data_IF_840960562805
#
_entry.id   IF_840960562805
#
_cell.length_a   1.000
_cell.length_b   1.000
_cell.length_c   1.000
_cell.angle_alpha   90.00
_cell.angle_beta   90.00
_cell.angle_gamma   90.00
#
_symmetry.space_group_name_H-M   'P 1'
#
loop_
_entity.id
_entity.type
_entity.pdbx_description
1 polymer ?
#
# COMPACT_ATOMS: atom_id res chain seq x y z
N UNK A 1 7.98 -9.31 -1.06
CA UNK A 1 7.71 -8.73 -2.17
C UNK A 1 6.42 -8.43 -2.97
N UNK A 2 6.38 -7.17 -2.70
CA UNK A 2 4.69 -6.86 -3.30
C UNK A 2 5.57 -6.41 -5.12
N UNK A 3 4.80 -6.52 -5.84
CA UNK A 3 4.24 -6.55 -7.06
C UNK A 3 3.08 -5.51 -7.71
N UNK A 4 3.18 -5.00 -9.23
CA UNK A 4 2.06 -4.01 -9.17
C UNK A 4 0.73 -4.26 -9.03
N UNK A 5 0.10 -3.41 -8.47
CA UNK A 5 -1.37 -3.34 -8.01
C UNK A 5 -1.62 -4.85 -6.80
N UNK A 6 0.03 -4.84 -6.39
CA UNK A 6 -0.45 -5.66 -4.83
C UNK A 6 -1.39 -5.29 -4.14
N UNK A 7 -2.61 -5.43 -3.30
CA UNK A 7 -3.06 -4.49 -1.73
C UNK A 7 -2.09 -4.84 -0.60
N UNK A 8 -2.56 -4.22 0.34
CA UNK A 8 -1.62 -4.18 1.58
C UNK A 8 -2.08 -3.38 2.22
N UNK A 9 -2.08 -3.96 3.69
CA UNK A 9 -2.33 -3.22 5.12
C UNK A 9 -0.95 -2.30 5.11
N UNK A 10 -1.22 -1.05 5.65
CA UNK A 10 -0.27 -0.26 6.12
C UNK A 10 0.61 -0.92 7.99
N UNK A 11 1.59 -1.16 7.67
CA UNK A 11 1.43 -1.33 9.35
C UNK A 11 2.72 -0.20 10.37
N UNK A 12 3.16 0.62 9.62
CA UNK A 12 3.06 2.03 10.25
C UNK A 12 3.06 3.38 9.80
N UNK A 13 2.82 4.25 10.61
CA UNK A 13 2.19 5.92 10.08
C UNK A 13 2.85 6.43 8.88
N UNK A 14 3.21 7.23 8.12
CA UNK A 14 4.14 7.55 6.99
C UNK A 14 4.01 8.86 7.52
N UNK A 15 5.25 9.64 7.75
CA UNK A 15 5.33 10.87 8.56
C UNK A 15 4.80 12.32 7.60
N UNK A 16 3.95 13.08 8.18
CA UNK A 16 3.58 13.92 7.88
C UNK A 16 2.30 13.76 7.01
N UNK A 17 1.60 12.58 6.85
CA UNK A 17 0.44 12.08 6.34
C UNK A 17 -0.45 11.40 7.57
N UNK A 18 -1.89 12.21 6.79
CA UNK A 18 -3.01 11.75 7.59
C UNK A 18 -3.24 9.83 7.39
N UNK A 19 -2.53 9.53 7.21
CA UNK A 19 -3.07 8.10 6.61
C UNK A 19 -3.09 7.32 8.20
N UNK A 20 -4.13 6.74 7.92
CA UNK A 20 -4.01 5.71 9.87
C UNK A 20 -3.35 4.43 9.32
N UNK A 21 -2.46 3.88 10.20
CA UNK A 21 -2.18 2.29 10.43
C UNK A 21 -3.13 1.37 10.34
N UNK A 22 -3.50 0.58 9.26
CA UNK A 22 -4.44 -0.86 9.06
C UNK A 22 -5.18 -0.16 7.81
N UNK A 23 -5.23 1.04 6.94
CA UNK A 23 -5.64 1.42 5.59
C UNK A 23 -4.53 0.19 4.77
N UNK A 24 -5.69 0.17 3.86
CA UNK A 24 -5.55 -0.79 2.45
C UNK A 24 -4.95 0.11 1.48
N UNK A 25 -3.85 0.09 1.21
CA UNK A 25 -2.94 0.99 0.11
C UNK A 25 -2.86 -0.45 -1.25
N UNK A 26 -2.67 0.34 -2.22
CA UNK A 26 -2.59 -0.45 -4.01
C UNK A 26 -0.97 -0.02 -3.97
N UNK A 27 -0.25 -1.14 -4.41
CA UNK A 27 1.37 -0.51 -5.11
C UNK A 27 0.79 0.00 -6.53
N UNK A 28 1.10 1.24 -6.90
CA UNK A 28 1.44 1.71 -7.96
C UNK A 28 2.53 1.30 -8.76
N UNK A 29 3.84 1.81 -8.23
CA UNK A 29 5.11 1.18 -8.97
C UNK A 29 6.11 0.71 -7.93
N UNK A 30 6.74 -0.20 -8.82
CA UNK A 30 8.32 -0.31 -7.78
C UNK A 30 9.58 -0.36 -8.39
N UNK A 31 10.06 0.50 -7.76
CA UNK A 31 11.06 0.97 -7.84
C UNK A 31 12.42 -0.03 -7.62
N UNK A 32 13.12 -0.39 -8.52
CA UNK A 32 14.21 -1.30 -8.58
C UNK A 32 15.42 -0.62 -7.70
N UNK A 33 16.25 -1.10 -6.92
CA UNK A 33 17.15 -0.55 -6.47
C UNK A 33 17.83 -1.56 -5.39
N UNK A 34 18.97 -1.25 -4.45
CA UNK A 34 19.60 -2.05 -3.27
C UNK A 34 18.46 -2.05 -2.22
N UNK A 35 17.74 -1.25 -1.82
CA UNK A 35 16.33 -1.37 -1.24
C UNK A 35 15.39 -1.38 -2.50
N UNK A 36 14.36 -2.07 -2.37
CA UNK A 36 12.82 -1.91 -3.01
C UNK A 36 11.97 -0.69 -2.21
N UNK A 37 11.30 0.52 -3.48
CA UNK A 37 10.56 1.66 -2.61
C UNK A 37 9.90 1.43 -3.46
N UNK A 38 8.49 1.37 -3.23
CA UNK A 38 7.28 1.40 -3.77
C UNK A 38 6.62 2.54 -3.67
N UNK A 39 6.02 2.80 -5.16
CA UNK A 39 5.26 3.95 -5.25
C UNK A 39 3.62 3.59 -4.55
N UNK A 40 2.70 4.18 -3.76
CA UNK A 40 1.02 3.63 -3.27
C UNK A 40 0.79 4.40 -3.29
N UNK A 41 -0.70 4.40 -3.20
CA UNK A 41 -2.17 4.83 -2.98
C UNK A 41 -2.53 4.36 -1.60
N UNK A 42 -3.71 5.30 -1.02
CA UNK A 42 -4.55 4.73 -0.05
C UNK A 42 -6.14 5.66 -0.84
N UNK A 43 -6.49 4.78 -0.63
CA UNK A 43 -8.43 5.69 -1.11
C UNK A 43 -9.32 4.98 -0.06
N UNK A 44 -10.36 5.91 0.19
CA UNK A 44 -11.10 5.45 1.16
C UNK A 44 -12.41 4.56 0.10
N UNK A 45 -13.94 4.47 1.24
CA UNK A 45 -14.38 3.37 0.15
C UNK A 45 -14.97 3.56 -1.11
N UNK A 46 -15.13 4.85 -1.37
CA UNK A 46 -16.08 6.39 -2.16
C UNK A 46 -14.49 6.64 -3.40
N UNK A 47 -13.27 5.85 -3.54
CA UNK A 47 -11.83 6.32 -4.37
C UNK A 47 -11.62 7.66 -3.90
N UNK A 48 -12.03 8.36 -2.55
CA UNK A 48 -11.25 9.72 -2.01
C UNK A 48 -9.66 8.93 -1.33
N UNK A 49 -8.44 9.85 -2.03
CA UNK A 49 -7.31 9.86 -1.27
C UNK A 49 -7.42 9.81 0.07
N UNK A 50 -6.83 9.14 0.65
CA UNK A 50 -6.84 9.69 2.20
C UNK A 50 -5.62 10.49 2.96
N UNK A 51 -4.40 10.73 2.02
CA UNK A 51 -3.38 11.36 2.69
C UNK A 51 -3.34 13.04 1.77
N UNK A 52 -2.37 13.45 2.26
CA UNK A 52 -2.10 14.90 1.69
C UNK A 52 -1.56 15.08 0.18
N UNK A 53 -1.36 14.03 -0.11
CA UNK A 53 -0.88 13.97 -1.55
C UNK A 53 -1.30 12.29 -2.08
N UNK A 54 -1.43 12.47 -3.65
CA UNK A 54 -2.29 11.42 -4.11
C UNK A 54 -1.44 9.93 -3.82
N UNK A 55 -0.07 9.94 -3.94
CA UNK A 55 0.85 8.98 -3.66
C UNK A 55 1.64 9.39 -3.20
N UNK A 56 2.62 8.16 -2.28
CA UNK A 56 3.49 7.78 -1.36
C UNK A 56 4.78 7.26 -1.70
N UNK A 57 5.54 7.39 -1.75
CA UNK A 57 6.62 6.28 -1.97
C UNK A 57 7.14 5.37 -0.44
N UNK A 58 6.92 4.56 -0.33
CA UNK A 58 7.21 3.50 1.31
C UNK A 58 8.27 2.67 0.69
N UNK A 59 8.21 1.96 2.05
CA UNK A 59 9.89 0.41 2.09
C UNK A 59 8.68 -0.65 2.15
N UNK A 60 9.05 -2.09 1.80
CA UNK A 60 8.50 -2.90 1.93
C UNK A 60 8.17 -2.83 3.97
N UNK A 61 9.09 -2.58 5.01
CA UNK A 61 8.90 -2.38 6.00
C UNK A 61 7.30 -1.93 6.74
N UNK A 62 6.67 -1.01 5.66
CA UNK A 62 5.67 -0.25 6.30
C UNK A 62 4.27 -1.41 5.54
N UNK A 63 4.67 -2.70 5.08
CA UNK A 63 3.55 -3.10 4.43
C UNK A 63 3.49 -4.69 4.76
N UNK A 64 2.20 -5.17 5.15
CA UNK A 64 1.59 -6.32 5.22
C UNK A 64 0.55 -7.19 4.15
N UNK A 65 0.84 -8.25 3.76
CA UNK A 65 -0.01 -8.69 2.58
C UNK A 65 -0.85 -9.06 2.67
N UNK A 66 -1.91 -8.25 2.26
CA UNK A 66 -3.32 -8.97 2.70
C UNK A 66 -3.77 -10.18 1.74
N UNK A 67 -4.09 -11.18 3.00
CA UNK A 67 -4.35 -12.75 2.40
C UNK A 67 -5.33 -12.43 1.72
N UNK A 68 -5.13 -13.06 0.14
CA UNK A 68 -6.14 -13.34 -0.86
C UNK A 68 -6.86 -14.75 -0.63
N UNK A 69 -7.43 -14.62 0.43
CA UNK A 69 -9.11 -16.36 0.19
C UNK A 69 -9.00 -15.85 -1.19
N UNK A 70 -8.73 -17.10 -1.65
CA UNK A 70 -8.62 -17.57 -3.04
C UNK A 70 -10.44 -18.30 -2.54
N UNK A 71 -11.19 -18.20 -2.60
CA UNK A 71 -12.95 -18.45 -2.69
C UNK A 71 -13.01 -18.78 -3.40
N UNK A 72 -12.90 -20.19 -4.73
CA UNK A 72 -12.50 -20.67 -5.91
C UNK A 72 -12.01 -22.01 -5.81
N UNK A 73 -11.96 -22.77 -5.05
CA UNK A 73 -11.16 -24.26 -5.33
C UNK A 73 -13.32 -25.03 -4.85
N UNK A 74 -13.79 -25.19 -6.22
CA UNK A 74 -14.87 -25.76 -6.99
C UNK A 74 -14.52 -26.62 -7.62
#
# INVERSE_FOLDING_TARGET
>A
MFDEYDTFRLTKLIPGEPIPVGSIGVVLMVFPGTTLEYEVEFLDVNGKNLGNSPTHTIREEFMEACETTNENAD
#
